data_IF_032552096670
#
_entry.id   IF_032552096670
#
_cell.length_a   1.000
_cell.length_b   1.000
_cell.length_c   1.000
_cell.angle_alpha   90.00
_cell.angle_beta   90.00
_cell.angle_gamma   90.00
#
_symmetry.space_group_name_H-M   'P 1'
#
loop_
_entity.id
_entity.type
_entity.pdbx_description
1 polymer ?
#
# COMPACT_ATOMS: atom_id res chain seq x y z
N UNK A 1 16.24 20.79 14.95
CA UNK A 1 14.76 20.73 14.82
C UNK A 1 15.43 21.43 13.63
N UNK A 2 14.74 20.71 12.21
CA UNK A 2 14.25 20.64 11.29
C UNK A 2 13.59 21.72 10.93
N UNK A 3 13.31 23.16 10.08
CA UNK A 3 12.54 24.50 9.58
C UNK A 3 11.19 23.34 9.36
N UNK A 4 11.61 22.57 8.71
CA UNK A 4 10.37 22.15 7.93
C UNK A 4 8.98 21.17 8.53
N UNK A 5 9.32 21.56 10.21
CA UNK A 5 9.26 20.52 11.40
C UNK A 5 7.78 21.17 11.83
N UNK A 6 7.98 22.84 11.89
CA UNK A 6 7.48 23.33 12.83
C UNK A 6 5.94 23.57 13.30
N UNK A 7 5.52 22.96 12.24
CA UNK A 7 3.64 22.80 12.44
C UNK A 7 3.41 21.40 12.13
N UNK A 8 4.04 20.57 12.15
CA UNK A 8 4.30 19.02 11.47
C UNK A 8 2.75 18.57 12.47
N UNK A 9 1.92 17.70 11.57
CA UNK A 9 0.89 17.27 12.67
C UNK A 9 -0.28 17.78 12.97
N UNK A 10 -0.35 18.83 12.27
CA UNK A 10 -1.24 19.56 13.23
C UNK A 10 -2.78 19.66 12.68
N UNK A 11 -2.81 19.86 11.49
CA UNK A 11 -3.95 19.65 10.32
C UNK A 11 -3.93 17.83 9.57
N UNK A 12 -5.48 17.31 10.16
CA UNK A 12 -5.80 15.62 9.56
C UNK A 12 -5.39 15.97 8.33
N UNK A 13 -5.09 14.64 7.61
CA UNK A 13 -4.43 14.30 6.47
C UNK A 13 -3.11 14.05 6.26
N UNK A 14 -2.79 13.90 5.02
CA UNK A 14 -1.35 13.30 4.79
C UNK A 14 -0.30 14.92 4.16
N UNK A 15 1.08 14.68 5.16
CA UNK A 15 2.09 15.61 4.55
C UNK A 15 3.45 14.70 4.09
N UNK A 16 3.57 15.29 3.16
CA UNK A 16 5.22 14.50 2.26
C UNK A 16 5.94 14.90 2.56
N UNK A 17 7.44 14.60 2.80
CA UNK A 17 8.67 15.51 2.43
C UNK A 17 9.70 14.28 1.75
N UNK A 18 10.23 15.23 1.00
CA UNK A 18 11.71 14.18 0.08
C UNK A 18 12.86 15.21 0.76
N UNK A 19 13.66 13.55 0.75
CA UNK A 19 15.00 13.75 1.85
C UNK A 19 15.74 14.32 0.69
N UNK A 20 16.84 15.95 0.91
CA UNK A 20 17.51 16.16 -0.19
C UNK A 20 18.58 16.82 0.96
N UNK A 21 19.84 15.75 0.58
CA UNK A 21 20.79 16.23 1.44
C UNK A 21 21.24 16.34 2.87
N UNK A 22 20.42 15.62 3.64
CA UNK A 22 19.96 15.86 5.47
C UNK A 22 19.16 16.29 5.62
N UNK A 23 18.33 17.23 4.55
CA UNK A 23 16.74 17.65 5.04
C UNK A 23 15.63 17.90 4.16
N UNK A 24 14.83 18.00 4.74
CA UNK A 24 13.26 17.81 4.44
C UNK A 24 12.98 19.04 3.39
N UNK A 25 12.50 18.82 2.03
CA UNK A 25 11.83 19.36 1.34
C UNK A 25 10.11 18.96 1.27
N UNK A 26 9.68 19.77 1.40
CA UNK A 26 7.67 19.82 1.51
C UNK A 26 7.74 19.35 0.19
N UNK A 27 6.74 18.59 0.01
CA UNK A 27 6.16 17.85 -1.56
C UNK A 27 4.68 18.98 -1.98
N UNK A 28 4.98 19.51 -3.00
CA UNK A 28 3.07 20.25 -2.97
C UNK A 28 2.37 19.10 -2.94
N UNK A 29 1.07 19.06 -2.80
CA UNK A 29 -0.02 18.39 -3.04
C UNK A 29 -0.14 18.01 -4.63
N UNK A 30 0.00 18.22 -5.13
CA UNK A 30 -0.03 17.82 -6.98
C UNK A 30 1.11 16.59 -6.82
N UNK A 31 2.31 16.19 -6.40
CA UNK A 31 2.68 15.53 -6.05
C UNK A 31 3.21 14.89 -5.60
N UNK A 32 1.93 14.15 -4.78
CA UNK A 32 1.68 13.18 -3.79
C UNK A 32 1.28 11.80 -4.68
N UNK A 33 2.19 10.64 -4.44
CA UNK A 33 2.45 9.34 -4.87
C UNK A 33 3.03 9.76 -5.98
N UNK A 34 3.91 10.48 -6.20
CA UNK A 34 4.97 10.33 -6.88
C UNK A 34 6.41 10.26 -5.77
N UNK A 35 6.98 9.16 -6.24
CA UNK A 35 8.19 8.56 -5.91
C UNK A 35 9.46 8.60 -6.79
N UNK A 36 10.36 9.40 -6.33
CA UNK A 36 11.81 8.84 -7.44
C UNK A 36 12.60 7.81 -6.55
N UNK A 37 12.76 6.85 -7.45
CA UNK A 37 13.74 5.46 -7.24
C UNK A 37 15.01 5.53 -6.76
N UNK A 38 15.51 7.01 -6.75
CA UNK A 38 16.71 6.74 -6.42
C UNK A 38 16.66 7.93 -4.65
N UNK A 39 15.63 7.68 -4.21
CA UNK A 39 15.39 8.94 -3.46
C UNK A 39 14.57 8.49 -1.50
N UNK A 40 14.55 8.92 -0.86
CA UNK A 40 13.80 8.28 0.46
C UNK A 40 12.68 9.44 0.58
N UNK A 41 12.06 9.13 1.22
CA UNK A 41 10.67 10.35 1.70
C UNK A 41 10.24 10.21 3.33
N UNK A 42 9.55 10.78 3.55
CA UNK A 42 8.80 10.63 4.97
C UNK A 42 7.38 11.04 4.35
N UNK A 43 6.69 10.22 4.78
CA UNK A 43 4.80 10.66 5.03
C UNK A 43 4.44 10.37 6.28
N UNK A 44 3.84 11.63 6.96
CA UNK A 44 2.78 11.81 8.13
C UNK A 44 1.38 11.79 7.50
N UNK A 45 0.92 10.64 8.28
CA UNK A 45 -0.98 10.44 8.30
C UNK A 45 -1.14 11.32 9.80
N UNK A 46 -2.03 12.02 9.66
CA UNK A 46 -2.65 12.54 10.71
C UNK A 46 -3.68 12.39 10.87
N UNK A 47 -4.41 11.50 11.83
CA UNK A 47 -5.57 10.63 12.38
C UNK A 47 -6.23 12.06 12.94
N UNK A 48 -7.91 11.98 12.96
CA UNK A 48 -8.37 12.02 13.87
C UNK A 48 -8.15 11.50 15.40
N UNK A 49 -8.55 12.21 16.58
CA UNK A 49 -8.28 12.24 18.24
C UNK A 49 -6.47 12.07 18.12
N UNK A 50 -5.72 13.05 17.46
CA UNK A 50 -4.25 13.12 18.04
C UNK A 50 -3.50 12.01 17.78
N UNK A 51 -3.97 11.24 16.62
CA UNK A 51 -3.14 9.91 16.33
C UNK A 51 -2.40 10.19 14.90
N UNK A 52 -1.33 9.32 15.14
CA UNK A 52 -0.57 9.85 13.89
C UNK A 52 0.15 8.62 13.36
N UNK A 53 0.38 7.96 12.57
CA UNK A 53 1.50 7.46 11.55
C UNK A 53 2.54 8.12 10.59
N UNK A 54 3.68 7.78 11.24
CA UNK A 54 4.89 8.42 10.23
C UNK A 54 5.69 7.84 9.85
N UNK A 55 5.54 7.43 8.08
CA UNK A 55 6.09 6.83 7.26
C UNK A 55 7.88 6.94 6.86
N UNK A 56 8.84 6.29 6.73
CA UNK A 56 9.74 6.01 5.87
C UNK A 56 9.91 5.65 4.66
N UNK A 57 9.64 6.16 3.30
CA UNK A 57 10.12 5.24 2.19
C UNK A 57 11.42 5.18 2.04
N UNK A 58 11.44 3.87 1.53
CA UNK A 58 13.11 4.21 1.09
C UNK A 58 12.94 3.35 -0.76
N UNK A 59 13.26 4.34 -1.57
CA UNK A 59 13.42 4.39 -2.75
C UNK A 59 14.06 3.20 -3.32
N UNK A 60 14.19 2.07 -4.30
CA UNK A 60 14.77 0.90 -4.59
C UNK A 60 16.46 1.13 -5.00
N UNK A 61 17.16 2.30 -5.06
CA UNK A 61 17.98 2.78 -5.86
C UNK A 61 18.49 3.93 -4.44
N UNK A 62 17.99 4.26 -3.68
CA UNK A 62 18.20 5.10 -2.50
C UNK A 62 19.52 4.93 -1.87
N UNK A 63 20.39 5.52 -1.62
CA UNK A 63 21.66 6.25 -0.74
C UNK A 63 21.75 5.61 0.54
N UNK A 64 22.44 4.92 1.16
CA UNK A 64 22.47 5.02 2.25
C UNK A 64 22.26 5.85 3.53
N UNK A 65 23.20 7.15 2.90
CA UNK A 65 23.07 8.30 3.66
C UNK A 65 21.67 8.83 3.41
N UNK A 66 20.83 8.87 2.60
CA UNK A 66 19.58 9.06 2.62
C UNK A 66 18.41 8.57 3.48
N UNK A 67 18.57 6.80 3.57
CA UNK A 67 18.13 6.28 4.42
C UNK A 67 18.43 6.24 5.43
N UNK A 68 19.48 6.15 6.12
CA UNK A 68 19.79 6.84 7.25
C UNK A 68 19.26 8.17 7.66
N UNK A 69 18.89 9.00 6.68
CA UNK A 69 18.10 10.40 6.84
C UNK A 69 17.05 10.15 7.31
N UNK A 70 16.39 9.29 6.69
CA UNK A 70 14.81 8.86 6.56
C UNK A 70 14.57 8.48 8.26
N UNK A 71 15.18 7.22 8.10
CA UNK A 71 14.97 6.56 9.36
C UNK A 71 15.18 8.14 10.80
N UNK A 72 16.09 9.16 10.50
CA UNK A 72 16.89 10.30 11.76
C UNK A 72 15.04 11.24 11.70
N UNK A 73 14.83 11.63 10.22
CA UNK A 73 13.51 12.42 10.26
C UNK A 73 12.67 11.69 11.14
N UNK A 74 12.16 10.90 10.64
CA UNK A 74 11.21 9.66 11.31
C UNK A 74 11.00 9.90 12.61
N UNK A 75 12.02 9.93 13.59
CA UNK A 75 12.33 9.96 14.88
C UNK A 75 12.43 11.34 15.32
N UNK A 76 12.97 12.37 14.80
CA UNK A 76 12.70 13.88 14.73
C UNK A 76 11.23 13.95 14.96
N UNK A 77 10.45 13.57 13.92
CA UNK A 77 8.73 14.14 14.07
C UNK A 77 8.36 13.44 14.92
N UNK A 78 8.65 11.81 15.34
CA UNK A 78 8.20 11.35 16.80
C UNK A 78 8.71 11.94 17.84
N UNK A 79 9.56 12.61 18.16
CA UNK A 79 9.63 13.30 19.19
C UNK A 79 8.90 14.73 19.48
N UNK A 80 8.88 15.28 18.05
CA UNK A 80 7.88 16.56 18.35
C UNK A 80 6.68 15.89 18.58
N UNK A 81 6.32 14.89 18.52
CA UNK A 81 4.92 14.55 18.34
C UNK A 81 4.47 13.69 19.91
N UNK A 82 5.77 14.06 20.34
CA UNK A 82 6.05 13.60 21.98
C UNK A 82 5.85 11.83 21.98
N UNK A 83 6.58 11.20 21.46
CA UNK A 83 6.34 10.39 21.26
C UNK A 83 5.27 9.02 21.03
N UNK A 84 4.00 10.31 20.37
CA UNK A 84 2.80 9.12 20.03
C UNK A 84 2.85 8.41 18.80
N UNK A 85 3.19 9.06 17.54
CA UNK A 85 3.05 8.33 16.47
C UNK A 85 3.49 6.67 16.34
N UNK A 86 2.58 6.26 15.42
CA UNK A 86 3.28 4.77 15.19
C UNK A 86 4.24 4.92 13.92
N UNK A 87 5.64 4.36 13.91
CA UNK A 87 6.28 4.34 12.98
C UNK A 87 6.15 3.45 11.85
N UNK A 88 6.37 3.80 10.66
CA UNK A 88 6.83 2.46 9.62
C UNK A 88 7.58 2.49 8.75
N UNK A 89 8.28 1.72 8.63
CA UNK A 89 9.44 0.94 7.24
C UNK A 89 8.63 1.02 6.17
N UNK A 90 8.82 1.37 4.87
CA UNK A 90 8.03 1.43 3.59
C UNK A 90 9.20 1.19 2.51
N UNK A 91 9.06 0.17 2.22
CA UNK A 91 10.12 0.19 0.67
C UNK A 91 9.42 -0.45 -0.47
N UNK A 92 9.99 -0.06 -2.07
CA UNK A 92 9.64 0.67 -2.51
C UNK A 92 9.07 -1.18 -3.38
N UNK A 93 7.86 -0.86 -3.72
CA UNK A 93 6.87 -2.32 -4.42
C UNK A 93 6.52 -3.36 -2.97
N UNK A 94 6.66 -2.73 -1.97
CA UNK A 94 6.19 -4.19 -0.68
C UNK A 94 6.37 -3.49 0.52
N UNK A 95 5.36 -1.58 0.08
CA UNK A 95 4.69 -0.93 0.83
C UNK A 95 3.55 -1.76 1.67
N UNK A 96 3.14 -1.24 2.85
CA UNK A 96 2.04 -1.51 3.89
C UNK A 96 0.69 -1.26 2.91
N UNK A 97 0.17 -2.09 2.69
CA UNK A 97 -1.44 -1.44 3.09
C UNK A 97 -2.20 -0.56 3.58
N UNK A 98 -1.36 -0.24 4.39
CA UNK A 98 -1.96 1.73 4.98
C UNK A 98 -0.88 2.62 4.66
N UNK A 99 -0.09 2.59 3.90
CA UNK A 99 0.79 3.61 3.41
C UNK A 99 0.14 3.45 1.61
N UNK A 100 -0.63 2.51 1.00
CA UNK A 100 -1.16 2.46 -0.39
C UNK A 100 -2.62 3.20 -0.42
N UNK A 101 -2.88 2.97 0.92
CA UNK A 101 -4.07 3.39 1.39
C UNK A 101 -4.86 5.33 1.42
N UNK A 102 -3.08 5.46 1.17
CA UNK A 102 -3.08 7.13 0.95
C UNK A 102 -3.48 7.73 -0.47
N UNK A 103 -2.74 6.25 -1.46
CA UNK A 103 -2.88 7.08 -2.63
C UNK A 103 -3.68 6.17 -3.51
N UNK A 104 -4.73 6.53 -3.22
CA UNK A 104 -6.58 5.99 -3.70
C UNK A 104 -5.98 6.48 -5.40
N UNK A 105 -5.62 7.15 -6.04
CA UNK A 105 -5.07 7.21 -7.54
C UNK A 105 -3.66 6.12 -7.70
N UNK A 106 -3.21 5.24 -7.03
CA UNK A 106 -2.14 4.81 -6.71
C UNK A 106 -1.07 5.87 -6.50
N UNK A 107 0.42 4.64 -6.59
CA UNK A 107 1.82 5.19 -6.88
C UNK A 107 2.35 5.28 -8.17
N UNK A 108 3.38 6.15 -8.19
CA UNK A 108 4.37 6.46 -9.44
C UNK A 108 5.62 6.01 -9.24
N UNK A 109 6.38 5.39 -9.47
CA UNK A 109 7.68 5.32 -9.52
C UNK A 109 8.53 5.84 -10.52
N UNK A 110 9.17 7.01 -10.02
CA UNK A 110 10.17 7.59 -11.33
C UNK A 110 11.56 7.20 -11.15
N UNK A 111 11.91 6.90 -12.46
CA UNK A 111 13.27 7.04 -12.39
C UNK A 111 14.43 8.06 -12.08
N UNK A 112 15.45 8.14 -11.20
CA UNK A 112 16.50 8.98 -10.59
C UNK A 112 15.87 9.76 -9.55
N UNK A 113 16.25 10.57 -8.88
CA UNK A 113 16.50 11.00 -7.81
C UNK A 113 17.27 12.40 -7.83
N UNK A 114 17.67 12.81 -6.51
CA UNK A 114 18.94 14.54 -6.55
C UNK A 114 19.68 14.04 -7.04
N UNK A 115 20.55 12.63 -6.42
CA UNK A 115 22.01 12.31 -7.23
C UNK A 115 22.54 12.33 -8.94
N UNK A 116 21.01 12.36 -9.35
CA UNK A 116 21.05 12.26 -11.16
C UNK A 116 20.82 13.59 -11.64
N UNK A 117 20.27 14.35 -10.37
CA UNK A 117 19.97 15.59 -10.82
C UNK A 117 18.76 16.17 -11.42
N UNK A 118 17.76 15.09 -11.35
CA UNK A 118 16.24 15.84 -11.62
C UNK A 118 15.39 16.30 -10.68
N UNK A 119 16.34 17.92 -10.44
CA UNK A 119 15.85 19.12 -10.14
C UNK A 119 14.66 19.84 -11.53
N UNK A 120 13.82 20.44 -10.66
CA UNK A 120 12.63 20.90 -11.45
C UNK A 120 12.81 22.35 -11.96
N UNK A 121 12.75 22.48 -13.16
CA UNK A 121 12.53 24.35 -14.10
C UNK A 121 13.95 24.56 -14.80
N UNK A 122 13.65 23.89 -16.31
CA UNK A 122 13.42 25.34 -17.33
C UNK A 122 12.83 24.61 -18.58
N UNK A 123 11.62 25.51 -19.37
CA UNK A 123 10.72 24.99 -20.22
C UNK A 123 10.82 23.62 -20.63
N UNK A 124 10.07 22.98 -19.55
CA UNK A 124 9.71 21.16 -19.12
C UNK A 124 9.53 20.64 -20.51
N UNK A 125 8.71 20.83 -21.76
CA UNK A 125 8.39 20.56 -23.03
C UNK A 125 9.41 20.72 -24.85
N UNK A 126 10.83 21.46 -24.55
CA UNK A 126 11.31 22.28 -25.40
C UNK A 126 11.94 20.90 -26.14
N UNK A 127 12.85 20.14 -24.85
CA UNK A 127 13.64 19.13 -25.17
C UNK A 127 13.00 17.54 -24.15
N UNK A 128 11.63 17.39 -24.25
CA UNK A 128 11.10 16.54 -23.32
C UNK A 128 11.62 15.28 -23.97
N UNK A 129 12.04 14.27 -22.91
CA UNK A 129 12.79 13.32 -23.15
C UNK A 129 11.49 12.41 -22.89
N UNK A 130 11.12 11.41 -24.34
CA UNK A 130 9.85 10.80 -24.19
C UNK A 130 10.34 9.36 -22.93
N UNK A 131 9.43 9.22 -22.17
CA UNK A 131 9.26 7.95 -21.19
C UNK A 131 8.11 6.94 -21.68
N UNK A 132 8.49 5.87 -21.05
CA UNK A 132 7.08 4.49 -21.06
C UNK A 132 7.31 4.53 -19.69
N UNK A 133 5.37 4.53 -19.23
CA UNK A 133 5.27 4.32 -17.99
C UNK A 133 4.54 3.03 -17.88
N UNK A 134 4.93 1.95 -17.52
CA UNK A 134 3.88 0.48 -16.91
C UNK A 134 2.87 1.01 -15.78
N UNK A 135 1.57 0.70 -15.97
CA UNK A 135 0.51 0.43 -15.18
C UNK A 135 0.66 -0.76 -14.45
N UNK A 136 0.60 -1.67 -13.34
CA UNK A 136 0.86 -2.99 -13.55
C UNK A 136 0.43 -2.66 -11.70
N UNK A 137 -0.60 -3.94 -11.63
CA UNK A 137 -1.34 -4.58 -10.65
C UNK A 137 -2.87 -4.60 -10.05
N UNK A 138 -3.13 -5.86 -9.77
CA UNK A 138 -4.64 -5.81 -9.46
C UNK A 138 -5.34 -4.93 -8.40
N UNK A 139 -5.11 -4.92 -7.32
CA UNK A 139 -5.82 -3.56 -6.59
C UNK A 139 -4.94 -2.42 -6.19
N UNK A 140 -3.63 -2.27 -6.19
CA UNK A 140 -2.86 -0.92 -5.84
C UNK A 140 -1.88 -0.78 -7.49
N UNK A 141 -2.48 -0.90 -8.13
CA UNK A 141 -2.02 -0.15 -9.64
C UNK A 141 -0.92 0.71 -9.23
N UNK A 142 0.36 0.45 -9.24
CA UNK A 142 1.43 1.12 -9.28
C UNK A 142 1.95 1.21 -10.79
N UNK A 143 2.36 2.66 -11.27
CA UNK A 143 2.92 2.98 -12.11
C UNK A 143 3.82 2.69 -12.05
N UNK A 144 5.13 2.25 -12.95
CA UNK A 144 6.66 2.87 -12.57
C UNK A 144 7.05 3.03 -14.17
N UNK A 145 8.16 4.41 -14.27
CA UNK A 145 9.02 4.02 -15.12
C UNK A 145 9.67 3.01 -15.63
N UNK A 146 9.61 2.78 -16.79
CA UNK A 146 10.42 1.63 -17.71
C UNK A 146 11.19 1.77 -18.97
N UNK A 147 12.12 0.84 -19.30
CA UNK A 147 12.80 1.52 -20.41
C UNK A 147 11.74 1.88 -21.70
N UNK A 148 11.86 2.50 -22.29
CA UNK A 148 11.65 2.92 -23.63
C UNK A 148 12.08 1.87 -25.27
N UNK A 149 11.29 0.69 -24.21
CA UNK A 149 11.75 -0.34 -25.62
C UNK A 149 10.92 -1.57 -25.69
N UNK A 150 10.46 -1.86 -27.25
CA UNK A 150 9.50 -3.25 -27.14
C UNK A 150 9.81 -4.29 -26.28
N UNK A 151 10.81 -4.50 -25.65
CA UNK A 151 11.15 -5.56 -24.96
C UNK A 151 10.54 -5.47 -23.32
N UNK A 152 10.03 -4.18 -22.98
CA UNK A 152 9.29 -3.58 -21.86
C UNK A 152 7.82 -3.80 -22.29
N UNK A 153 6.88 -3.49 -23.13
CA UNK A 153 5.92 -4.53 -23.16
C UNK A 153 5.40 -5.47 -22.86
N UNK A 154 3.84 -5.80 -23.02
CA UNK A 154 3.37 -7.25 -22.92
C UNK A 154 1.84 -6.77 -23.15
N UNK A 155 1.52 -8.17 -23.38
CA UNK A 155 -0.04 -7.23 -23.61
C UNK A 155 -0.90 -7.71 -21.85
N UNK A 156 -1.07 -7.73 -21.38
CA UNK A 156 -1.65 -7.99 -19.76
C UNK A 156 -1.43 -6.73 -19.23
N UNK A 157 -0.53 -5.79 -19.51
CA UNK A 157 -0.39 -4.67 -18.60
C UNK A 157 -0.76 -3.47 -19.43
N UNK A 158 -0.91 -2.18 -18.97
CA UNK A 158 -1.45 -1.10 -19.57
C UNK A 158 0.15 -0.38 -19.72
N UNK A 159 0.35 0.75 -20.82
CA UNK A 159 0.87 1.21 -20.87
C UNK A 159 1.39 2.89 -21.49
N UNK A 160 1.45 3.58 -20.95
CA UNK A 160 1.45 5.11 -21.32
C UNK A 160 3.26 6.01 -21.87
N UNK A 161 2.64 6.10 -23.40
CA UNK A 161 3.65 6.77 -23.46
C UNK A 161 3.84 7.98 -23.73
N UNK A 162 4.65 8.86 -23.05
CA UNK A 162 4.74 10.11 -22.51
C UNK A 162 5.45 10.57 -23.68
N UNK A 163 5.10 11.77 -24.65
CA UNK A 163 5.83 12.24 -25.56
C UNK A 163 5.59 14.35 -24.90
N UNK A 164 5.38 14.44 -23.83
CA UNK A 164 4.90 15.90 -23.23
C UNK A 164 3.96 16.59 -23.45
N UNK A 165 3.84 16.84 -24.63
CA UNK A 165 2.59 17.14 -25.22
C UNK A 165 1.61 16.42 -26.06
N UNK A 166 2.17 14.60 -25.99
CA UNK A 166 1.19 14.18 -26.85
C UNK A 166 1.21 12.29 -25.74
N UNK A 167 0.05 12.11 -25.16
CA UNK A 167 0.36 11.09 -24.43
C UNK A 167 -1.05 9.76 -24.82
N UNK A 168 0.12 9.02 -25.61
CA UNK A 168 -0.65 7.52 -25.79
C UNK A 168 -0.79 7.00 -24.65
N UNK A 169 -2.02 6.48 -24.49
CA UNK A 169 -2.44 5.21 -23.22
C UNK A 169 -2.58 3.76 -24.03
N UNK A 170 -2.10 3.13 -24.18
CA UNK A 170 -1.87 1.78 -24.98
C UNK A 170 -2.70 0.40 -23.86
N UNK A 171 -3.61 0.19 -24.31
CA UNK A 171 -4.59 -0.55 -23.72
C UNK A 171 -4.71 -2.02 -24.36
N UNK A 172 -3.79 -3.11 -24.07
CA UNK A 172 -3.89 -4.22 -24.84
C UNK A 172 -4.98 -5.34 -24.29
N UNK A 173 -5.13 -6.04 -25.29
CA UNK A 173 -6.93 -7.09 -25.13
C UNK A 173 -6.57 -7.89 -23.50
N UNK A 174 -5.57 -8.53 -23.21
CA UNK A 174 -5.63 -9.08 -21.82
C UNK A 174 -5.41 -8.23 -20.41
N UNK A 175 -5.45 -6.94 -21.05
CA UNK A 175 -5.04 -5.36 -19.69
C UNK A 175 -6.14 -5.31 -18.45
N UNK A 176 -5.75 -5.50 -17.71
CA UNK A 176 -6.69 -5.88 -16.47
C UNK A 176 -7.91 -4.52 -16.15
N UNK A 177 -9.11 -4.55 -15.97
CA UNK A 177 -9.68 -3.61 -16.06
C UNK A 177 -9.41 -2.14 -15.16
N UNK A 178 -8.62 -2.74 -13.75
CA UNK A 178 -8.40 -1.29 -12.87
C UNK A 178 -6.84 -0.81 -13.20
N UNK A 179 -6.39 -1.46 -13.94
CA UNK A 179 -4.97 -0.88 -14.69
C UNK A 179 -5.46 -0.38 -15.90
N UNK A 180 -6.61 -0.32 -16.77
CA UNK A 180 -7.06 0.48 -17.66
C UNK A 180 -7.90 1.51 -17.22
N UNK A 181 -8.33 1.80 -16.19
CA UNK A 181 -8.77 2.68 -15.62
C UNK A 181 -7.63 3.87 -14.83
N UNK A 182 -6.94 3.30 -14.24
CA UNK A 182 -5.54 4.00 -14.13
C UNK A 182 -4.68 4.50 -14.98
N UNK A 183 -4.68 3.80 -15.70
CA UNK A 183 -3.60 4.14 -17.23
C UNK A 183 -4.57 5.74 -17.54
N UNK A 184 -5.56 5.80 -17.39
CA UNK A 184 -6.30 6.79 -18.24
C UNK A 184 -6.69 8.02 -17.26
N UNK A 185 -6.65 7.64 -16.14
CA UNK A 185 -6.81 8.42 -15.01
C UNK A 185 -5.36 9.25 -14.95
N UNK A 186 -4.54 8.28 -15.06
CA UNK A 186 -2.81 9.23 -14.79
C UNK A 186 -3.30 9.91 -16.35
N UNK A 187 -3.54 9.72 -17.15
CA UNK A 187 -2.92 10.60 -18.82
C UNK A 187 -3.66 11.68 -18.38
N UNK A 188 -4.81 12.08 -17.70
CA UNK A 188 -5.74 12.93 -17.45
C UNK A 188 -5.34 13.65 -16.49
N UNK A 189 -4.62 13.33 -15.21
CA UNK A 189 -3.87 13.62 -14.28
C UNK A 189 -2.52 14.65 -14.49
N UNK A 190 -1.68 14.04 -15.33
CA UNK A 190 -0.39 14.64 -16.26
C UNK A 190 -0.58 15.79 -17.37
N UNK A 191 -2.55 15.84 -17.76
CA UNK A 191 -2.66 16.60 -18.58
C UNK A 191 -3.18 17.67 -17.40
N UNK A 192 -3.69 17.37 -16.68
CA UNK A 192 -4.34 18.67 -15.83
C UNK A 192 -3.54 19.33 -14.74
N UNK A 193 -3.01 18.27 -14.16
CA UNK A 193 -2.50 18.66 -12.92
C UNK A 193 -0.65 19.48 -13.50
N UNK A 194 -0.04 18.72 -14.26
CA UNK A 194 1.44 18.89 -14.23
C UNK A 194 1.56 19.53 -15.49
N UNK A 195 0.88 19.73 -16.27
CA UNK A 195 1.15 20.18 -18.14
C UNK A 195 0.12 21.30 -18.10
N UNK A 196 -0.87 21.58 -17.40
CA UNK A 196 -2.24 22.73 -17.40
C UNK A 196 -2.97 22.81 -18.54
N UNK A 197 -3.24 21.33 -18.77
CA UNK A 197 -4.56 21.22 -19.89
C UNK A 197 -4.03 20.63 -21.18
N UNK A 198 -2.51 21.02 -21.25
CA UNK A 198 -2.02 20.93 -23.18
C UNK A 198 -2.23 20.21 -23.86
N UNK A 199 -1.30 18.85 -23.37
CA UNK A 199 -1.46 17.26 -24.07
C UNK A 199 -2.74 16.99 -24.71
N UNK A 200 -2.60 16.23 -25.76
CA UNK A 200 -3.26 15.74 -26.49
C UNK A 200 -2.79 13.99 -26.06
N UNK A 201 -3.94 13.65 -25.43
CA UNK A 201 -4.52 12.41 -24.65
C UNK A 201 -5.16 11.07 -25.92
N UNK A 202 -4.36 10.34 -26.29
CA UNK A 202 -5.12 8.76 -27.43
C UNK A 202 -4.48 8.03 -26.32
N UNK A 203 -6.18 7.23 -26.51
CA UNK A 203 -6.70 5.89 -25.94
C UNK A 203 -6.59 4.91 -27.55
N UNK A 204 -5.41 3.87 -27.08
CA UNK A 204 -5.33 2.90 -28.04
C UNK A 204 -5.79 1.29 -27.37
N UNK A 205 -6.81 0.92 -27.79
CA UNK A 205 -7.53 -0.02 -27.00
C UNK A 205 -8.13 -0.46 -27.82
N UNK A 206 -9.73 -0.53 -28.44
CA UNK A 206 -9.85 -1.76 -30.07
C UNK A 206 -9.32 -1.53 -30.75
N UNK A 207 -7.78 -0.36 -31.22
CA UNK A 207 -7.44 -0.24 -32.19
C UNK A 207 -5.66 0.02 -31.38
N UNK A 208 -5.41 -1.07 -30.45
CA UNK A 208 -3.87 -1.26 -29.53
C UNK A 208 -3.38 -1.30 -30.81
N UNK A 209 -3.16 -2.26 -31.65
CA UNK A 209 -2.58 -2.89 -32.95
C UNK A 209 -2.53 -2.06 -34.29
N UNK A 210 -3.37 -0.85 -34.35
CA UNK A 210 -3.18 -0.16 -35.59
C UNK A 210 -3.21 1.02 -35.12
N UNK A 211 -2.29 1.54 -34.81
CA UNK A 211 -1.32 3.00 -34.36
C UNK A 211 0.23 3.27 -35.27
N UNK A 212 0.61 3.49 -36.46
CA UNK A 212 1.68 3.90 -37.01
C UNK A 212 2.10 4.93 -36.31
N UNK A 213 1.96 5.98 -35.62
CA UNK A 213 2.58 6.72 -34.71
C UNK A 213 2.75 6.63 -33.64
N UNK A 214 2.52 5.38 -33.16
CA UNK A 214 2.70 5.27 -31.69
C UNK A 214 3.88 3.89 -31.77
N UNK A 215 4.02 2.72 -32.63
CA UNK A 215 4.75 1.60 -33.02
C UNK A 215 5.98 2.51 -33.91
N UNK A 216 6.32 3.80 -34.11
CA UNK A 216 7.55 4.20 -34.88
C UNK A 216 8.18 4.73 -33.65
N UNK A 217 7.80 4.37 -32.50
CA UNK A 217 8.37 4.43 -30.96
C UNK A 217 9.34 3.55 -30.13
N UNK A 218 8.86 1.90 -31.20
CA UNK A 218 9.04 0.90 -30.92
C UNK A 218 9.55 0.26 -31.87
N UNK A 219 10.19 0.95 -33.01
CA UNK A 219 10.78 0.32 -33.78
C UNK A 219 10.17 0.12 -35.76
N UNK A 220 8.33 0.48 -35.65
CA UNK A 220 7.43 0.34 -36.43
C UNK A 220 6.60 -0.83 -36.39
N UNK A 221 5.66 -0.70 -36.92
CA UNK A 221 4.58 -1.26 -36.95
C UNK A 221 4.29 -3.08 -36.83
N UNK A 222 5.57 -3.53 -37.13
CA UNK A 222 5.64 -4.68 -37.07
C UNK A 222 6.16 -5.28 -35.91
N UNK A 223 6.42 -4.19 -34.95
CA UNK A 223 7.29 -4.61 -33.65
C UNK A 223 6.07 -5.40 -32.80
N UNK A 224 4.34 -5.01 -33.15
CA UNK A 224 3.09 -5.83 -32.17
C UNK A 224 3.51 -7.41 -32.78
N UNK A 225 3.95 -7.77 -33.42
CA UNK A 225 4.26 -9.44 -33.39
C UNK A 225 5.09 -9.71 -32.69
N UNK A 226 6.27 -9.34 -31.91
CA UNK A 226 6.83 -9.93 -30.68
C UNK A 226 6.41 -9.83 -29.67
N UNK A 227 5.49 -8.69 -29.74
CA UNK A 227 4.85 -8.55 -28.25
C UNK A 227 4.46 -10.20 -27.65
N UNK A 228 4.38 -10.84 -26.17
CA UNK A 228 4.34 -11.36 -25.59
C UNK A 228 3.26 -11.08 -24.57
N UNK A 229 1.87 -12.38 -23.95
CA UNK A 229 1.62 -12.26 -22.91
C UNK A 229 2.50 -12.13 -21.47
N UNK A 230 2.45 -11.41 -20.88
CA UNK A 230 3.05 -11.21 -19.65
C UNK A 230 2.67 -12.41 -18.74
N UNK A 231 4.06 -12.18 -17.85
CA UNK A 231 4.87 -13.21 -17.66
C UNK A 231 4.51 -12.80 -16.00
N UNK A 232 3.65 -13.83 -15.31
CA UNK A 232 2.86 -14.11 -14.06
C UNK A 232 3.83 -13.35 -13.28
N UNK A 233 4.07 -12.81 -12.44
CA UNK A 233 5.04 -12.37 -10.88
C UNK A 233 4.73 -13.58 -10.08
N UNK A 234 6.10 -14.19 -9.86
CA UNK A 234 5.80 -15.36 -9.08
C UNK A 234 5.11 -14.82 -7.36
N UNK A 235 3.89 -16.18 -7.26
CA UNK A 235 3.35 -16.19 -6.32
C UNK A 235 3.68 -16.17 -5.01
N UNK A 236 3.01 -15.30 -4.03
CA UNK A 236 3.08 -15.89 -2.55
C UNK A 236 2.24 -17.28 -2.53
N UNK A 237 2.49 -18.35 -2.58
CA UNK A 237 1.74 -19.68 -2.49
C UNK A 237 1.76 -19.60 -0.57
N UNK A 238 1.00 -19.23 0.06
CA UNK A 238 0.52 -19.28 1.27
C UNK A 238 -0.09 -18.29 2.32
N UNK A 239 -0.09 -17.40 1.40
CA UNK A 239 -0.75 -16.23 2.53
C UNK A 239 -1.58 -16.70 3.74
N UNK A 240 -2.78 -18.07 3.80
CA UNK A 240 -3.20 -18.70 4.50
C UNK A 240 -2.96 -20.04 5.47
N UNK A 241 -2.14 -20.33 4.59
CA UNK A 241 -1.52 -21.35 4.97
C UNK A 241 -0.62 -22.29 5.75
N UNK A 242 0.30 -21.94 6.08
CA UNK A 242 1.68 -21.67 7.03
C UNK A 242 2.06 -20.92 7.88
N UNK A 243 1.22 -19.79 8.28
CA UNK A 243 1.31 -18.70 9.21
C UNK A 243 0.78 -19.04 10.42
N UNK A 244 0.71 -20.30 11.29
CA UNK A 244 -0.06 -20.67 12.57
C UNK A 244 1.36 -21.48 13.11
N UNK A 245 2.43 -21.46 12.73
CA UNK A 245 3.42 -22.03 13.04
C UNK A 245 4.59 -21.13 13.21
N UNK A 246 4.80 -20.92 14.76
CA UNK A 246 5.95 -19.37 15.46
C UNK A 246 6.04 -18.01 15.10
N UNK A 247 4.42 -17.53 15.64
CA UNK A 247 5.04 -15.94 16.06
C UNK A 247 5.68 -15.63 17.04
N UNK A 248 7.02 -14.88 16.88
CA UNK A 248 7.91 -14.90 18.18
C UNK A 248 7.89 -13.41 18.48
N UNK A 249 7.88 -13.46 19.97
CA UNK A 249 8.32 -12.33 20.85
C UNK A 249 9.43 -12.62 21.43
N UNK A 250 10.15 -11.59 21.56
CA UNK A 250 11.91 -11.39 21.83
C UNK A 250 11.93 -10.01 22.78
N UNK A 251 12.07 -10.61 24.00
CA UNK A 251 12.40 -9.13 24.77
C UNK A 251 14.20 -8.40 24.55
N UNK A 252 13.74 -7.30 24.53
CA UNK A 252 15.08 -6.77 24.92
C UNK A 252 15.29 -6.15 26.53
N UNK A 253 16.13 -6.42 26.75
CA UNK A 253 15.73 -5.95 28.14
C UNK A 253 17.52 -5.35 28.34
N UNK A 254 17.79 -4.78 29.71
CA UNK A 254 19.35 -4.05 30.32
C UNK A 254 18.95 -4.77 31.74
N UNK A 255 18.64 -4.89 32.51
CA UNK A 255 17.88 -5.71 33.72
C UNK A 255 19.55 -6.09 34.22
N UNK A 256 19.81 -7.20 33.40
CA UNK A 256 21.07 -7.56 33.88
C UNK A 256 22.43 -6.67 34.14
N UNK A 257 22.36 -5.37 33.54
CA UNK A 257 23.48 -4.79 33.24
C UNK A 257 23.97 -4.46 31.87
N UNK A 258 23.91 -5.34 31.59
CA UNK A 258 23.90 -5.41 29.94
C UNK A 258 22.46 -5.60 29.14
N UNK A 259 22.68 -4.65 27.59
CA UNK A 259 21.39 -5.37 26.77
C UNK A 259 21.72 -6.56 26.00
N UNK A 260 20.13 -7.19 26.47
CA UNK A 260 20.27 -8.97 26.07
C UNK A 260 19.35 -8.48 25.22
N UNK A 261 18.53 -9.90 24.33
CA UNK A 261 17.82 -10.11 23.02
C UNK A 261 17.70 -11.50 23.63
N UNK A 262 16.29 -12.17 24.13
CA UNK A 262 16.33 -13.48 24.71
C UNK A 262 14.77 -13.46 23.84
N UNK A 263 14.72 -14.79 23.46
CA UNK A 263 13.17 -15.20 22.88
C UNK A 263 12.71 -15.16 24.43
N UNK A 264 10.93 -14.63 24.23
CA UNK A 264 10.06 -14.42 25.46
C UNK A 264 8.79 -15.85 25.27
N UNK A 265 8.57 -15.78 24.58
CA UNK A 265 7.55 -17.10 23.90
C UNK A 265 7.24 -17.21 22.06
N UNK A 266 7.22 -18.32 22.15
CA UNK A 266 6.67 -19.15 20.62
C UNK A 266 5.15 -19.00 20.73
N UNK A 267 4.21 -18.28 20.02
CA UNK A 267 2.91 -18.21 19.53
C UNK A 267 2.16 -18.13 20.96
N UNK A 268 0.68 -17.53 21.03
CA UNK A 268 -0.01 -17.49 21.97
C UNK A 268 0.61 -16.59 22.57
N UNK A 269 0.54 -14.99 22.28
CA UNK A 269 0.72 -14.11 23.29
C UNK A 269 -0.29 -13.54 24.04
N UNK A 270 0.39 -12.59 24.83
CA UNK A 270 -0.81 -12.39 25.80
C UNK A 270 -0.03 -10.72 25.94
N UNK A 271 -0.64 -9.82 26.58
CA UNK A 271 -0.32 -8.50 26.84
C UNK A 271 0.26 -8.25 28.17
N UNK A 272 0.09 -9.62 28.87
CA UNK A 272 0.74 -9.66 30.14
C UNK A 272 2.20 -9.82 30.07
N UNK A 273 2.76 -10.16 28.70
CA UNK A 273 4.17 -10.51 28.67
C UNK A 273 4.75 -9.67 28.15
N UNK A 274 4.00 -7.77 28.06
CA UNK A 274 4.48 -6.74 27.73
C UNK A 274 5.31 -6.09 28.96
N UNK A 275 6.26 -5.76 29.04
CA UNK A 275 6.56 -5.86 30.25
C UNK A 275 6.94 -3.97 30.05
N UNK A 276 6.53 -2.72 30.93
CA UNK A 276 6.13 -1.75 30.83
C UNK A 276 7.70 -1.04 30.28
N UNK A 277 8.74 -1.46 31.15
CA UNK A 277 9.89 -1.49 31.50
C UNK A 277 11.00 -1.87 30.64
N UNK A 278 10.36 -2.41 29.13
CA UNK A 278 11.42 -3.01 28.31
C UNK A 278 11.12 -2.63 26.92
N UNK A 279 11.69 -3.19 26.05
CA UNK A 279 11.15 -3.38 24.41
C UNK A 279 11.28 -4.67 24.27
N UNK A 280 10.20 -4.89 22.94
CA UNK A 280 10.18 -6.49 22.67
C UNK A 280 9.40 -6.37 20.75
N UNK A 281 10.00 -7.20 20.56
CA UNK A 281 10.10 -7.32 18.77
C UNK A 281 9.19 -8.75 18.55
N UNK A 282 7.90 -8.41 17.64
CA UNK A 282 7.02 -9.46 17.44
C UNK A 282 7.30 -9.79 16.17
N UNK A 283 7.72 -11.21 15.98
CA UNK A 283 7.75 -11.45 14.24
C UNK A 283 6.13 -11.83 14.10
N UNK A 284 5.68 -11.52 13.67
CA UNK A 284 4.11 -12.21 12.58
C UNK A 284 4.21 -13.04 11.50
N UNK A 285 5.55 -12.78 10.73
CA UNK A 285 5.77 -13.99 9.61
C UNK A 285 5.12 -12.99 8.51
N UNK A 286 3.93 -12.96 8.09
CA UNK A 286 3.21 -12.27 7.24
C UNK A 286 2.88 -10.64 7.69
N UNK A 287 2.06 -10.29 8.71
CA UNK A 287 2.18 -8.77 9.21
C UNK A 287 3.28 -8.29 9.37
N UNK A 288 4.31 -8.48 8.99
CA UNK A 288 6.01 -7.85 9.24
C UNK A 288 6.22 -8.06 10.98
N UNK A 289 7.11 -7.09 11.04
CA UNK A 289 7.77 -7.13 11.94
C UNK A 289 7.54 -5.69 12.96
N UNK A 290 6.85 -6.12 14.37
CA UNK A 290 6.29 -5.23 15.13
C UNK A 290 7.63 -4.90 16.57
N UNK A 291 7.93 -3.43 16.60
CA UNK A 291 9.21 -3.29 17.49
C UNK A 291 8.06 -2.56 18.52
N UNK A 292 7.59 -2.92 19.97
CA UNK A 292 7.33 -2.34 20.70
C UNK A 292 8.00 -2.00 21.94
N UNK A 293 7.29 -0.69 21.94
CA UNK A 293 8.23 0.17 23.27
C UNK A 293 7.61 0.39 24.85
N UNK A 294 7.97 -0.21 25.48
CA UNK A 294 7.70 0.22 26.85
C UNK A 294 7.75 1.37 27.66
N UNK A 295 6.33 2.20 28.25
CA UNK A 295 7.14 3.30 28.43
C UNK A 295 8.02 3.81 29.52
N UNK A 296 8.67 2.60 30.20
CA UNK A 296 9.99 2.85 31.21
C UNK A 296 11.15 2.11 30.38
N UNK A 297 10.56 1.84 29.19
CA UNK A 297 12.68 1.50 28.66
C UNK A 297 13.06 1.93 28.23
N UNK A 298 14.43 1.69 28.83
CA UNK A 298 15.62 2.33 28.49
C UNK A 298 16.06 2.92 26.94
N UNK A 299 16.53 4.18 26.52
CA UNK A 299 17.13 4.43 25.72
C UNK A 299 18.24 3.28 25.00
N UNK A 300 19.11 3.05 25.57
CA UNK A 300 19.55 1.83 25.21
C UNK A 300 18.77 0.55 24.73
N UNK A 301 17.79 0.16 25.20
CA UNK A 301 17.01 -0.91 24.88
C UNK A 301 16.14 -0.42 23.96
N UNK A 302 15.60 0.64 23.25
CA UNK A 302 15.29 1.53 22.42
C UNK A 302 16.15 1.32 21.53
N UNK A 303 17.18 1.63 21.65
CA UNK A 303 17.75 1.64 20.19
C UNK A 303 18.69 0.25 19.86
N UNK A 304 18.60 -0.30 20.66
CA UNK A 304 18.91 -1.94 20.51
C UNK A 304 17.86 -2.75 19.90
N UNK A 305 16.77 -2.79 20.37
CA UNK A 305 15.46 -3.26 19.70
C UNK A 305 15.39 -3.02 18.28
N UNK A 306 15.55 -1.82 18.13
CA UNK A 306 15.42 -1.22 16.47
C UNK A 306 16.42 -1.80 15.72
N UNK A 307 17.85 -1.83 15.71
CA UNK A 307 18.98 -2.50 15.57
C UNK A 307 18.83 -3.88 15.27
N UNK A 308 17.78 -4.69 16.52
CA UNK A 308 17.94 -6.01 16.24
C UNK A 308 16.83 -6.78 15.18
N UNK A 309 15.61 -5.60 15.30
CA UNK A 309 14.63 -5.92 14.64
C UNK A 309 15.29 -6.25 12.93
N UNK A 310 15.98 -4.95 12.71
CA UNK A 310 16.79 -5.07 11.24
C UNK A 310 17.42 -6.15 11.31
N UNK A 311 18.12 -7.00 11.96
CA UNK A 311 19.20 -7.78 11.93
C UNK A 311 18.25 -9.66 12.03
N UNK A 312 17.55 -9.10 12.74
CA UNK A 312 16.63 -9.91 13.12
C UNK A 312 15.58 -10.97 11.48
N UNK A 313 15.60 -9.92 10.56
CA UNK A 313 14.81 -10.22 9.28
C UNK A 313 16.28 -11.16 9.03
N UNK A 314 17.54 -10.77 8.83
CA UNK A 314 18.50 -11.37 8.07
C UNK A 314 18.32 -12.86 8.63
N UNK A 315 18.59 -13.07 9.96
CA UNK A 315 18.45 -14.35 10.97
C UNK A 315 17.74 -15.07 10.65
N UNK A 316 16.34 -14.83 10.97
CA UNK A 316 15.21 -15.35 10.18
C UNK A 316 14.93 -15.39 8.74
N UNK A 317 15.89 -15.49 8.21
CA UNK A 317 15.80 -15.57 6.38
C UNK A 317 14.40 -14.94 6.20
N UNK A 318 14.19 -13.58 6.90
CA UNK A 318 13.11 -13.01 6.07
C UNK A 318 13.55 -11.81 5.08
N UNK A 319 12.84 -11.64 4.22
CA UNK A 319 13.21 -10.52 2.94
C UNK A 319 13.27 -9.44 3.65
N UNK A 320 14.37 -8.99 3.21
CA UNK A 320 14.73 -7.36 3.24
C UNK A 320 13.67 -6.57 3.10
N UNK A 321 12.83 -6.85 2.41
CA UNK A 321 11.47 -5.67 2.33
C UNK A 321 10.38 -5.84 3.31
N UNK A 322 10.62 -6.99 4.09
CA UNK A 322 9.57 -6.91 5.11
C UNK A 322 9.30 -5.85 6.37
N UNK A 323 8.20 -5.34 6.21
CA UNK A 323 8.06 -4.22 7.14
C UNK A 323 8.23 -4.33 8.68
N UNK A 324 8.51 -3.32 9.28
CA UNK A 324 9.45 -3.35 10.79
C UNK A 324 8.41 -1.97 10.98
N UNK A 325 7.42 -2.03 12.09
CA UNK A 325 6.64 -1.20 12.29
C UNK A 325 6.92 -1.10 13.74
N UNK A 326 7.63 0.32 14.63
CA UNK A 326 7.35 0.87 15.73
C UNK A 326 6.17 1.13 16.20
N UNK A 327 5.88 0.83 17.15
CA UNK A 327 4.79 1.00 18.56
C UNK A 327 5.26 1.26 19.99
N UNK A 328 4.21 2.08 20.13
CA UNK A 328 4.71 2.36 21.54
C UNK A 328 3.72 2.13 22.64
N UNK A 329 4.04 2.24 23.87
CA UNK A 329 2.85 1.47 25.04
C UNK A 329 2.22 2.57 25.30
N UNK A 330 0.70 2.16 25.01
CA UNK A 330 -0.50 2.86 24.99
C UNK A 330 -0.97 3.61 23.18
N UNK A 331 -0.31 3.78 22.91
CA UNK A 331 -0.74 4.04 21.07
C UNK A 331 -0.41 3.05 20.60
N UNK A 332 -0.80 1.74 20.73
CA UNK A 332 -0.72 0.48 19.98
C UNK A 332 -1.83 0.76 18.59
N UNK A 333 -1.92 0.02 17.58
CA UNK A 333 -2.39 0.17 16.22
C UNK A 333 -3.33 -1.26 16.54
N UNK A 334 -4.65 -1.58 16.09
CA UNK A 334 -5.20 -2.67 15.83
C UNK A 334 -4.80 -3.68 15.24
N UNK A 335 -3.90 -3.59 14.38
CA UNK A 335 -2.54 -4.68 13.79
C UNK A 335 -2.37 -4.78 14.66
N UNK A 336 -1.85 -4.49 15.35
CA UNK A 336 -0.33 -4.93 16.79
C UNK A 336 -1.68 -5.83 17.55
N UNK A 337 -2.32 -5.04 18.43
CA UNK A 337 -3.29 -5.68 19.32
C UNK A 337 -3.72 -7.04 19.15
N UNK A 338 -4.53 -7.35 17.88
CA UNK A 338 -5.18 -8.64 17.22
C UNK A 338 -3.68 -9.62 17.88
N UNK A 339 -2.68 -9.91 17.92
CA UNK A 339 -1.78 -10.81 17.93
C UNK A 339 -1.91 -11.63 18.98
N UNK A 340 -2.28 -10.53 20.18
CA UNK A 340 -2.59 -10.44 21.87
C UNK A 340 -3.70 -10.91 22.31
N UNK A 341 -3.69 -11.96 22.96
CA UNK A 341 -4.97 -12.19 24.18
C UNK A 341 -4.60 -10.95 25.44
N UNK A 342 -5.70 -10.82 26.25
CA UNK A 342 -5.87 -10.21 27.27
C UNK A 342 -5.62 -8.39 27.04
N UNK A 343 -5.80 -8.28 26.30
CA UNK A 343 -5.69 -6.56 25.43
C UNK A 343 -7.24 -6.09 26.50
N UNK A 344 -8.04 -6.44 27.61
CA UNK A 344 -8.56 -5.31 28.28
C UNK A 344 -8.68 -3.61 27.85
N UNK A 345 -9.74 -3.18 27.19
CA UNK A 345 -10.10 -2.24 26.94
C UNK A 345 -9.66 -0.92 27.66
N UNK A 346 -8.84 -0.30 28.35
CA UNK A 346 -8.26 0.71 29.29
C UNK A 346 -9.46 1.69 28.38
N UNK A 347 -10.64 2.01 28.98
CA UNK A 347 -10.87 3.35 29.13
C UNK A 347 -11.05 4.01 28.04
N UNK A 348 -11.62 3.59 26.50
CA UNK A 348 -12.39 4.20 25.73
C UNK A 348 -13.16 2.89 24.84
N UNK A 349 -14.38 3.09 24.41
CA UNK A 349 -15.17 1.87 24.34
C UNK A 349 -14.15 2.18 22.58
N UNK A 350 -13.14 1.39 22.28
CA UNK A 350 -12.54 1.00 20.97
C UNK A 350 -13.53 -0.03 20.35
N UNK A 351 -14.34 0.78 18.84
CA UNK A 351 -15.10 -0.01 18.49
C UNK A 351 -14.35 -0.57 17.66
N UNK A 352 -14.74 -2.14 17.30
CA UNK A 352 -14.12 -2.84 16.27
C UNK A 352 -13.79 -2.06 15.01
N UNK A 353 -12.82 -2.38 14.78
CA UNK A 353 -12.29 -1.62 13.39
C UNK A 353 -12.44 -2.48 12.23
N UNK A 354 -13.67 -2.08 11.18
CA UNK A 354 -14.11 -3.39 10.48
C UNK A 354 -12.82 -3.02 9.10
N UNK A 355 -12.53 -4.31 8.67
CA UNK A 355 -11.57 -4.77 8.01
C UNK A 355 -11.79 -5.19 6.84
N UNK A 356 -11.75 -5.00 5.53
CA UNK A 356 -11.91 -5.60 4.09
C UNK A 356 -10.83 -5.86 3.47
N UNK A 357 -11.51 -7.28 2.60
CA UNK A 357 -10.44 -8.74 2.04
C UNK A 357 -10.72 -8.33 0.95
N UNK A 358 -10.09 -8.63 0.09
CA UNK A 358 -10.56 -8.82 -1.66
C UNK A 358 -9.77 -10.73 -1.76
N UNK A 359 -10.71 -11.37 -2.74
CA UNK A 359 -10.26 -12.22 -2.76
C UNK A 359 -10.31 -12.59 -4.53
N UNK A 360 -9.10 -12.58 -5.02
CA UNK A 360 -9.09 -12.60 -6.39
C UNK A 360 -7.71 -13.75 -7.27
N UNK A 361 -8.37 -14.35 -7.96
CA UNK A 361 -7.51 -15.49 -8.90
C UNK A 361 -7.12 -14.85 -10.45
N UNK A 362 -7.20 -13.98 -10.44
CA UNK A 362 -6.54 -13.23 -11.74
C UNK A 362 -4.89 -13.58 -12.18
N UNK A 363 -4.39 -13.96 -11.08
CA UNK A 363 -2.83 -14.46 -11.26
C UNK A 363 -2.49 -15.74 -11.49
N UNK A 364 -3.65 -16.27 -11.87
CA UNK A 364 -3.68 -17.53 -12.47
C UNK A 364 -3.65 -18.59 -10.61
N UNK A 365 -3.70 -17.98 -9.67
CA UNK A 365 -3.60 -18.48 -8.11
C UNK A 365 -4.23 -17.17 -7.36
N UNK A 366 -5.56 -17.72 -6.42
CA UNK A 366 -6.16 -17.20 -5.39
C UNK A 366 -5.19 -16.68 -4.30
N UNK A 367 -5.55 -15.39 -4.85
CA UNK A 367 -4.97 -13.94 -3.25
C UNK A 367 -5.91 -13.97 -2.25
N UNK A 368 -5.68 -13.54 -1.31
CA UNK A 368 -6.39 -12.92 -0.14
C UNK A 368 -5.72 -11.52 -0.02
N UNK A 369 -5.80 -10.05 0.35
CA UNK A 369 -5.46 -9.05 0.21
C UNK A 369 -6.55 -8.02 1.58
N UNK A 370 -5.52 -7.61 2.37
CA UNK A 370 -6.47 -6.55 3.33
C UNK A 370 -6.29 -5.33 2.60
N UNK A 371 -7.46 -4.40 2.57
CA UNK A 371 -7.65 -3.13 2.28
C UNK A 371 -8.13 -1.63 3.48
N UNK A 372 -6.68 -1.50 3.92
CA UNK A 372 -6.71 -0.61 4.48
C UNK A 372 -8.04 1.00 4.27
N UNK A 373 -8.38 1.73 5.54
CA UNK A 373 -9.42 3.02 4.70
C UNK A 373 -10.10 2.85 3.55
N UNK A 374 -10.79 1.74 3.90
CA UNK A 374 -11.98 1.21 2.46
C UNK A 374 -12.76 2.00 2.41
N UNK A 375 -13.38 2.43 1.20
CA UNK A 375 -14.63 3.18 0.95
C UNK A 375 -15.40 2.09 -0.02
N UNK A 376 -16.60 2.81 -0.29
CA UNK A 376 -17.49 1.87 -1.72
C UNK A 376 -16.70 1.52 -3.08
N UNK A 377 -15.77 2.60 -3.37
CA UNK A 377 -14.73 2.55 -4.83
C UNK A 377 -13.90 1.48 -4.58
N UNK A 378 -13.54 0.88 -3.61
CA UNK A 378 -12.79 -0.06 -2.86
C UNK A 378 -13.43 -1.81 -2.98
N UNK A 379 -14.80 -1.78 -4.06
CA UNK A 379 -15.42 -2.51 -3.76
C UNK A 379 -15.42 -3.47 -5.38
N UNK A 380 -14.86 -4.19 -5.72
CA UNK A 380 -14.51 -4.71 -7.00
C UNK A 380 -14.94 -5.92 -7.69
N UNK A 381 -15.97 -5.25 -8.81
CA UNK A 381 -16.92 -6.25 -9.59
C UNK A 381 -16.67 -7.30 -10.35
N UNK A 382 -15.62 -7.46 -10.37
CA UNK A 382 -15.06 -8.91 -10.98
C UNK A 382 -14.72 -9.61 -9.77
N UNK A 383 -14.48 -9.50 -8.16
CA UNK A 383 -13.87 -10.56 -7.71
C UNK A 383 -14.66 -10.51 -6.32
N UNK A 384 -14.28 -11.12 -5.06
CA UNK A 384 -15.10 -11.19 -3.96
C UNK A 384 -14.33 -11.00 -2.83
N UNK A 385 -15.28 -10.31 -1.94
CA UNK A 385 -14.29 -9.21 -1.35
C UNK A 385 -15.46 -9.86 0.33
N UNK A 386 -14.27 -9.64 1.13
CA UNK A 386 -14.56 -9.98 2.46
C UNK A 386 -14.84 -9.19 3.53
N UNK A 387 -15.72 -8.65 3.90
CA UNK A 387 -16.09 -7.81 4.87
C UNK A 387 -15.82 -8.09 6.63
N UNK A 388 -15.46 -7.65 7.33
CA UNK A 388 -15.03 -8.48 8.58
C UNK A 388 -15.62 -7.09 9.75
N UNK A 389 -17.06 -7.56 9.97
CA UNK A 389 -17.58 -6.63 10.93
C UNK A 389 -17.66 -6.51 12.59
N UNK A 390 -16.74 -7.44 12.95
CA UNK A 390 -16.85 -8.15 13.98
C UNK A 390 -18.09 -9.37 14.55
N UNK A 391 -18.81 -8.99 14.45
CA UNK A 391 -19.98 -10.26 14.68
C UNK A 391 -20.44 -10.41 13.72
N UNK A 392 -20.18 -10.05 12.61
CA UNK A 392 -20.88 -10.25 11.48
C UNK A 392 -20.03 -10.04 10.56
N UNK A 393 -19.51 -11.20 9.06
CA UNK A 393 -18.77 -11.02 8.27
C UNK A 393 -19.16 -10.91 7.15
N UNK A 394 -19.35 -10.11 6.20
CA UNK A 394 -19.75 -10.42 4.77
C UNK A 394 -18.94 -10.76 3.53
N UNK A 395 -19.59 -11.92 3.00
CA UNK A 395 -18.96 -12.19 1.47
C UNK A 395 -19.94 -12.09 0.44
N UNK A 396 -18.95 -10.37 -0.02
CA UNK A 396 -19.56 -9.49 -0.54
C UNK A 396 -19.20 -10.11 -2.44
N UNK A 397 -20.20 -10.35 -3.44
CA UNK A 397 -20.08 -11.04 -4.62
C UNK A 397 -19.92 -10.14 -5.91
N UNK A 398 -19.46 -10.03 -6.44
CA UNK A 398 -18.78 -9.01 -7.49
C UNK A 398 -19.84 -10.00 -9.07
N UNK A 399 -20.49 -9.08 -9.99
CA UNK A 399 -20.76 -9.49 -10.62
C UNK A 399 -20.52 -10.69 -11.63
N UNK A 400 -19.05 -9.95 -11.93
CA UNK A 400 -17.85 -10.35 -12.73
C UNK A 400 -16.70 -11.78 -11.89
N UNK A 401 -17.23 -12.00 -10.48
CA UNK A 401 -16.67 -12.18 -9.60
C UNK A 401 -16.61 -13.81 -10.18
N UNK A 402 -15.97 -15.06 -10.80
CA UNK A 402 -15.70 -16.24 -11.10
C UNK A 402 -16.35 -17.36 -9.94
N UNK A 403 -16.29 -18.82 -10.53
CA UNK A 403 -16.76 -19.82 -9.40
C UNK A 403 -15.86 -19.94 -8.48
N UNK A 404 -14.96 -20.33 -8.95
CA UNK A 404 -13.64 -20.56 -7.66
C UNK A 404 -13.32 -19.32 -7.05
N UNK A 405 -13.14 -17.66 -7.20
CA UNK A 405 -13.41 -16.80 -6.22
C UNK A 405 -14.33 -17.07 -5.06
N UNK A 406 -15.14 -17.32 -5.59
CA UNK A 406 -16.39 -17.51 -4.90
C UNK A 406 -16.49 -18.69 -3.88
N UNK A 407 -16.12 -20.07 -4.28
CA UNK A 407 -15.98 -21.19 -3.49
C UNK A 407 -15.06 -20.65 -2.40
N UNK A 408 -14.04 -20.54 -3.32
CA UNK A 408 -12.66 -19.84 -2.27
C UNK A 408 -12.74 -19.06 -0.81
N UNK A 409 -13.19 -17.64 -1.28
CA UNK A 409 -14.29 -16.83 -0.26
C UNK A 409 -15.07 -17.28 0.51
N UNK A 410 -15.88 -18.26 0.45
CA UNK A 410 -16.44 -18.74 1.38
C UNK A 410 -15.76 -19.42 2.16
N UNK A 411 -15.29 -20.58 1.51
CA UNK A 411 -14.56 -21.28 2.60
C UNK A 411 -13.53 -20.62 3.84
N UNK A 412 -12.81 -19.54 2.84
CA UNK A 412 -11.99 -18.02 3.74
C UNK A 412 -12.94 -17.89 4.82
N UNK A 413 -13.75 -17.18 4.43
CA UNK A 413 -14.88 -16.48 5.92
C UNK A 413 -15.38 -17.59 6.77
N UNK A 414 -15.60 -18.96 6.35
CA UNK A 414 -15.92 -19.78 7.26
C UNK A 414 -14.79 -19.76 8.53
N UNK A 415 -13.39 -20.32 7.24
CA UNK A 415 -12.42 -20.76 8.12
C UNK A 415 -11.96 -19.26 8.96
N UNK A 416 -11.77 -18.22 8.67
CA UNK A 416 -11.91 -17.21 9.14
C UNK A 416 -12.65 -16.76 10.67
N UNK A 417 -14.17 -16.89 10.90
CA UNK A 417 -14.74 -17.41 11.62
C UNK A 417 -14.29 -18.50 12.63
N UNK A 418 -14.21 -19.43 12.35
CA UNK A 418 -13.65 -20.76 13.00
C UNK A 418 -12.33 -20.35 14.02
N UNK A 419 -11.59 -19.91 13.10
CA UNK A 419 -9.41 -20.40 13.65
C UNK A 419 -9.45 -18.80 13.83
N UNK A 420 -9.86 -17.30 13.84
CA UNK A 420 -8.65 -16.01 14.22
C UNK A 420 -9.47 -16.22 15.58
N UNK A 421 -7.88 -15.55 15.84
CA UNK A 421 -7.94 -15.61 17.64
C UNK A 421 -8.41 -14.48 18.24
N UNK A 422 -9.32 -14.00 17.42
CA UNK A 422 -10.21 -12.30 18.23
C UNK A 422 -11.50 -13.09 18.74
N UNK A 423 -11.70 -12.92 20.26
CA UNK A 423 -12.99 -13.05 20.92
C UNK A 423 -14.07 -12.43 19.77
N UNK A 424 -14.60 -13.46 19.25
CA UNK A 424 -16.15 -13.34 18.72
C UNK A 424 -17.30 -13.58 19.46
N UNK A 425 -18.39 -12.88 19.66
CA UNK A 425 -19.81 -13.68 19.64
C UNK A 425 -19.81 -14.98 19.60
N UNK A 426 -20.55 -15.54 20.30
CA UNK A 426 -20.81 -17.19 19.87
C UNK A 426 -22.15 -17.04 18.75
N UNK A 427 -22.74 -15.83 18.61
CA UNK A 427 -23.58 -15.84 17.34
C UNK A 427 -23.14 -14.68 16.13
N UNK A 428 -21.40 -14.66 16.17
CA UNK A 428 -21.10 -14.32 15.13
C UNK A 428 -21.35 -15.44 14.16
N UNK A 429 -21.88 -14.60 12.80
CA UNK A 429 -22.38 -15.52 11.55
C UNK A 429 -21.49 -14.58 10.45
N UNK A 430 -21.50 -15.61 9.14
CA UNK A 430 -21.17 -14.73 8.11
C UNK A 430 -22.62 -15.05 7.20
N UNK A 431 -22.64 -13.66 6.80
CA UNK A 431 -23.68 -13.56 5.17
C UNK A 431 -22.83 -13.36 3.95
N UNK A 432 -23.31 -14.44 2.88
CA UNK A 432 -22.93 -13.67 1.47
C UNK A 432 -24.03 -13.17 0.44
N UNK A 433 -23.52 -11.96 0.11
CA UNK A 433 -24.41 -10.62 -0.44
C UNK A 433 -24.00 -10.53 -2.27
N UNK A 434 -24.28 -9.92 -3.12
CA UNK A 434 -24.17 -9.70 -4.45
C UNK A 434 -24.28 -8.18 -4.32
N UNK A 435 -23.28 -8.19 -5.63
CA UNK A 435 -23.29 -6.69 -6.15
C UNK A 435 -24.61 -6.66 -6.33
N UNK A 436 -25.48 -5.06 -5.85
CA UNK A 436 -26.81 -4.80 -6.20
C UNK A 436 -27.85 -4.91 -5.38
N UNK A 437 -27.12 -5.81 -4.72
CA UNK A 437 -28.32 -6.56 -3.81
C UNK A 437 -27.71 -6.14 -2.13
N UNK A 438 -27.19 -4.99 -1.58
CA UNK A 438 -26.45 -5.17 -0.42
C UNK A 438 -27.63 -4.53 0.81
N UNK A 439 -27.35 -5.27 1.42
CA UNK A 439 -28.45 -5.16 3.02
C UNK A 439 -27.29 -3.51 3.42
N UNK A 440 -28.60 -3.02 4.08
CA UNK A 440 -28.14 -1.49 4.61
C UNK A 440 -27.10 -2.30 5.85
N UNK A 441 -27.49 -3.52 6.67
CA UNK A 441 -26.29 -3.74 7.71
C UNK A 441 -24.94 -3.71 7.47
N UNK A 442 -25.03 -4.08 5.77
CA UNK A 442 -23.46 -3.82 4.95
C UNK A 442 -23.42 -2.32 4.70
N UNK A 443 -24.25 -1.43 3.99
CA UNK A 443 -23.81 -0.32 3.75
C UNK A 443 -23.42 0.66 4.87
N UNK A 444 -23.47 0.57 5.95
CA UNK A 444 -22.76 0.59 7.20
C UNK A 444 -21.83 1.37 7.49
N UNK A 445 -20.90 0.14 6.90
CA UNK A 445 -19.24 0.03 7.35
C UNK A 445 -18.62 0.93 6.11
N UNK A 446 -19.61 1.66 5.24
CA UNK A 446 -18.36 2.64 4.25
C UNK A 446 -19.14 4.09 4.91
N UNK A 447 -18.63 4.80 4.81
CA UNK A 447 -18.48 6.18 5.07
C UNK A 447 -19.99 6.85 4.14
N UNK A 448 -19.28 6.89 2.82
CA UNK A 448 -20.22 7.41 2.29
C UNK A 448 -20.79 5.74 0.93
N UNK A 449 -22.24 5.91 0.65
CA UNK A 449 -22.67 4.81 -0.08
C UNK A 449 -23.31 5.29 -1.09
N UNK A 450 -23.38 5.25 -2.43
CA UNK A 450 -24.13 5.51 -2.94
C UNK A 450 -24.48 4.18 -4.54
N UNK A 451 -25.83 3.97 -4.28
CA UNK A 451 -26.53 3.42 -4.79
C UNK A 451 -26.27 2.92 -6.26
N UNK A 452 -26.22 4.78 -7.15
CA UNK A 452 -25.71 4.76 -8.29
C UNK A 452 -24.78 4.63 -9.02
N UNK A 453 -23.59 4.46 -8.03
CA UNK A 453 -22.20 3.67 -8.51
C UNK A 453 -21.74 2.73 -9.29
N UNK A 454 -22.79 1.26 -9.33
CA UNK A 454 -22.71 0.27 -9.90
C UNK A 454 -24.00 0.60 -11.31
N UNK A 455 -24.46 1.16 -10.82
CA UNK A 455 -25.42 1.30 -11.84
C UNK A 455 -24.97 2.50 -12.68
N UNK A 456 -24.80 3.29 -12.54
CA UNK A 456 -23.65 4.19 -14.04
C UNK A 456 -22.58 3.37 -14.41
N UNK A 457 -22.10 2.71 -15.40
CA UNK A 457 -21.67 2.10 -15.94
C UNK A 457 -19.81 2.69 -15.85
N UNK A 458 -19.64 4.09 -15.26
CA UNK A 458 -18.55 4.92 -14.98
C UNK A 458 -17.21 4.24 -15.13
N UNK A 459 -17.35 3.33 -14.54
CA UNK A 459 -16.03 1.74 -14.58
C UNK A 459 -15.93 1.24 -15.84
N UNK A 460 -17.10 1.45 -16.97
CA UNK A 460 -16.57 0.40 -18.02
C UNK A 460 -15.69 1.79 -18.89
N UNK A 461 -15.02 0.87 -20.02
CA UNK A 461 -14.08 1.78 -20.85
C UNK A 461 -15.09 2.25 -21.57
N UNK A 462 -16.18 2.15 -21.84
CA UNK A 462 -17.14 2.92 -22.75
C UNK A 462 -17.62 4.27 -22.39
N UNK A 463 -17.69 3.84 -20.91
CA UNK A 463 -17.85 5.60 -20.47
C UNK A 463 -16.61 6.60 -20.18
N UNK A 464 -15.87 5.84 -19.69
CA UNK A 464 -14.52 6.93 -19.78
C UNK A 464 -14.27 7.04 -20.50
N UNK A 465 -14.08 6.84 -22.12
CA UNK A 465 -14.30 7.25 -23.40
C UNK A 465 -15.15 8.14 -23.56
N UNK A 466 -16.52 7.76 -23.37
CA UNK A 466 -17.39 9.22 -23.65
C UNK A 466 -17.24 10.67 -22.61
N UNK A 467 -16.58 10.12 -21.29
CA UNK A 467 -16.49 11.30 -20.44
C UNK A 467 -15.09 12.01 -20.78
N UNK A 468 -14.16 11.31 -21.80
CA UNK A 468 -12.96 12.06 -22.33
C UNK A 468 -13.25 12.86 -23.13
N UNK A 469 -14.42 12.43 -24.43
CA UNK A 469 -14.66 13.36 -25.55
C UNK A 469 -15.96 13.78 -25.73
N UNK A 470 -16.51 14.02 -24.47
CA UNK A 470 -17.70 15.13 -23.99
C UNK A 470 -16.85 16.58 -23.66
#
# INVERSE_FOLDING_TARGET
MDPALKDVGTKEGIEIWRINKFTLEKLPQLEYGIFYKGDSYIVLNTKYNEAWDVHFWLGENTSIDEQGTAAIKAIEIDNQLHGIPVQHREIQGHESPLFLSYFKKGIRYMDGGYETGFEHTKDKFENFKPRLLKCKGKRNVRVTEVELSPKSLNLGDVFILDLGLKIYVWMPPSSGRLERIKGVELAESMKKSERNGRPEIILLDSDYNNSPDFWKHFGGSETIKTITEAKDVESDENYWRDNRQKIMLWRVSDESGQVKVILAAEAGLNKEQLNSNDAFIVDTVSGGIYVWLGKGCTLNEKKKAMVWAEKYLQQAKRPLWTQVTRVIEGAEPADFVQWFSGWKNQTKSQSFEPKLFQCSNESGKLIVEEIKNFTQEDLDGDDVMILDGGNQIFVWVGIGANKEEKESAENIAKKYLETDALPRSKYASYEIIYQTREPTSFKKYFSKWNDGLFKNDTRSINNIRKIIFT
#
